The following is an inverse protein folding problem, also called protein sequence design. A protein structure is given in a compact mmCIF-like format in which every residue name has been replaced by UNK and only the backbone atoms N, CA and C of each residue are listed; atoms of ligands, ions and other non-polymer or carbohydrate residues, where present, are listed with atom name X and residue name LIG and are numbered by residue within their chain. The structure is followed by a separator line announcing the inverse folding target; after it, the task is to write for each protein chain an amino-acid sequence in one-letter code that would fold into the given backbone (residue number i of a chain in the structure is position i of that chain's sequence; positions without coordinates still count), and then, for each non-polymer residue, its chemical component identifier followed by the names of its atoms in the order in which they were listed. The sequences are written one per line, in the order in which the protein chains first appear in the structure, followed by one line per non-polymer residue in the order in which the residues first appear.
data_IF_638519246593
#
_entry.id   IF_638519246593
#
_cell.length_a   1.000
_cell.length_b   1.000
_cell.length_c   1.000
_cell.angle_alpha   90.00
_cell.angle_beta   90.00
_cell.angle_gamma   90.00
#
_symmetry.space_group_name_H-M   'P 1'
#
loop_
_entity.id
_entity.type
_entity.pdbx_description
1 polymer ?
#
# COMPACT_ATOMS: atom_id res chain seq x y z
N UNK A 1 17.59 -15.43 -13.53
CA UNK A 1 17.18 -14.51 -11.71
C UNK A 1 18.30 -13.16 -11.89
N UNK A 2 17.44 -11.90 -11.68
CA UNK A 2 18.30 -10.61 -12.10
C UNK A 2 19.42 -10.41 -11.05
N UNK A 3 20.76 -10.62 -10.49
CA UNK A 3 21.15 -9.71 -10.05
C UNK A 3 20.96 -8.46 -9.77
N UNK A 4 20.89 -7.84 -10.61
CA UNK A 4 20.16 -6.31 -10.11
C UNK A 4 19.44 -5.54 -9.22
N UNK A 5 17.68 -6.25 -8.77
CA UNK A 5 17.36 -6.32 -7.91
C UNK A 5 17.24 -6.25 -6.62
N UNK A 6 18.25 -7.54 -7.02
CA UNK A 6 18.87 -7.92 -5.40
C UNK A 6 19.99 -6.98 -4.88
N UNK A 7 21.08 -6.21 -5.01
CA UNK A 7 21.71 -5.12 -5.30
C UNK A 7 21.04 -4.36 -4.55
N UNK A 8 20.15 -3.76 -5.25
CA UNK A 8 19.44 -2.16 -4.87
C UNK A 8 18.37 -2.51 -3.61
N UNK A 9 18.03 -3.62 -3.41
CA UNK A 9 17.71 -3.66 -2.08
C UNK A 9 18.33 -3.45 -0.68
N UNK A 10 19.28 -4.33 -1.17
CA UNK A 10 20.64 -4.27 -0.03
C UNK A 10 20.94 -2.72 0.08
N UNK A 11 21.07 -2.38 -0.91
CA UNK A 11 21.29 -1.06 -1.10
C UNK A 11 21.01 0.23 0.12
N UNK A 12 19.59 0.04 -0.29
CA UNK A 12 18.37 0.94 0.10
C UNK A 12 18.22 0.66 1.80
N UNK A 13 18.51 -1.15 1.97
CA UNK A 13 18.40 -0.94 3.52
C UNK A 13 19.80 -0.85 4.21
N UNK A 14 20.94 -0.38 3.69
CA UNK A 14 22.45 -0.45 3.88
C UNK A 14 22.02 1.63 4.34
N UNK A 15 21.44 2.33 3.95
CA UNK A 15 21.29 3.51 4.21
C UNK A 15 20.23 4.24 5.27
N UNK A 16 19.41 2.61 5.69
CA UNK A 16 19.29 3.15 7.28
C UNK A 16 17.31 3.13 7.25
N UNK A 17 17.08 2.70 5.75
CA UNK A 17 15.26 2.56 5.40
C UNK A 17 14.69 1.32 5.71
N UNK A 18 13.82 1.36 6.33
CA UNK A 18 12.54 0.32 7.12
C UNK A 18 12.12 -0.72 5.89
N UNK A 19 12.14 -1.48 6.39
CA UNK A 19 11.79 -2.86 5.30
C UNK A 19 10.26 -2.75 4.33
N UNK A 20 9.38 -1.79 5.29
CA UNK A 20 7.77 -1.33 4.22
C UNK A 20 8.47 -0.50 3.55
N UNK A 21 9.56 0.62 3.93
CA UNK A 21 9.60 2.19 3.08
C UNK A 21 10.26 1.75 1.85
N UNK A 22 11.32 0.41 2.30
CA UNK A 22 12.34 -0.27 1.24
C UNK A 22 10.97 -0.80 -0.15
N UNK A 23 10.55 -1.60 0.43
CA UNK A 23 9.40 -2.25 -0.48
C UNK A 23 8.34 -0.91 -1.39
N UNK A 24 7.88 -0.24 -0.50
CA UNK A 24 7.29 0.54 -1.31
C UNK A 24 8.26 1.74 -2.55
N UNK A 25 9.12 1.90 -1.74
CA UNK A 25 10.02 2.64 -2.87
C UNK A 25 10.65 1.97 -4.18
N UNK A 26 10.36 0.55 -3.66
CA UNK A 26 11.37 -0.49 -5.37
C UNK A 26 9.70 -0.82 -5.80
N UNK A 27 8.18 -0.53 -5.28
CA UNK A 27 7.10 -1.28 -6.14
C UNK A 27 7.01 0.31 -7.20
N UNK A 28 6.53 1.17 -6.14
CA UNK A 28 5.90 2.93 -7.00
C UNK A 28 7.02 2.99 -7.43
N UNK A 29 8.59 3.79 -7.48
CA UNK A 29 9.13 4.32 -8.09
C UNK A 29 10.47 4.11 -8.60
N UNK A 30 10.85 2.79 -8.39
CA UNK A 30 12.22 2.15 -8.95
C UNK A 30 11.67 1.56 -10.10
N UNK A 31 10.74 1.59 -10.41
CA UNK A 31 10.03 0.94 -12.24
C UNK A 31 10.40 -0.15 -12.73
N UNK A 32 9.98 -1.19 -10.98
CA UNK A 32 10.14 -2.42 -11.71
C UNK A 32 8.79 -2.79 -11.21
N UNK A 33 7.26 -2.18 -12.36
CA UNK A 33 5.79 -2.82 -11.99
C UNK A 33 5.82 -4.33 -11.72
N UNK A 34 7.10 -4.93 -11.69
CA UNK A 34 7.19 -6.24 -11.98
C UNK A 34 8.00 -7.02 -10.56
N UNK A 35 7.85 -6.07 -9.39
CA UNK A 35 8.73 -6.71 -7.91
C UNK A 35 7.65 -7.25 -7.47
N UNK A 36 7.22 -8.23 -7.94
CA UNK A 36 5.94 -9.08 -7.21
C UNK A 36 6.39 -8.91 -5.67
N UNK A 37 7.24 -9.14 -5.35
CA UNK A 37 7.63 -9.27 -4.07
C UNK A 37 7.39 -8.18 -3.01
N UNK A 38 7.86 -7.24 -3.47
CA UNK A 38 7.87 -5.64 -2.94
C UNK A 38 6.44 -5.27 -2.68
N UNK A 39 5.64 -5.67 -4.24
CA UNK A 39 3.99 -5.20 -4.17
C UNK A 39 3.28 -6.61 -2.76
N UNK A 40 3.71 -7.87 -2.93
CA UNK A 40 3.09 -8.67 -2.26
C UNK A 40 3.57 -8.09 -0.74
N UNK A 41 4.58 -7.98 -0.45
CA UNK A 41 4.94 -7.41 1.33
C UNK A 41 4.04 -5.96 1.35
N UNK A 42 4.11 -4.80 0.54
CA UNK A 42 3.39 -4.02 0.57
C UNK A 42 1.92 -4.36 0.39
N UNK A 43 1.02 -4.96 0.07
CA UNK A 43 -0.18 -5.50 0.43
C UNK A 43 -0.74 -5.89 1.24
N UNK A 44 0.27 -7.04 1.95
CA UNK A 44 -0.02 -8.17 3.34
C UNK A 44 0.29 -7.04 4.49
N UNK A 45 1.02 -6.37 4.31
CA UNK A 45 1.43 -5.68 5.36
C UNK A 45 0.01 -4.34 5.85
N UNK A 46 -0.57 -3.73 4.25
CA UNK A 46 -1.67 -3.14 4.42
C UNK A 46 -2.72 -3.91 4.99
N UNK A 47 -3.10 -4.96 4.40
CA UNK A 47 -4.29 -5.86 4.55
C UNK A 47 -3.71 -6.20 5.74
N UNK A 48 -2.87 -6.63 6.82
CA UNK A 48 -2.94 -6.90 7.68
C UNK A 48 -3.18 -6.02 8.99
N UNK A 49 -3.47 -4.52 8.61
CA UNK A 49 -3.46 -3.58 9.00
C UNK A 49 -4.93 -3.38 9.48
N UNK A 50 -5.57 -3.54 7.88
CA UNK A 50 -6.92 -3.39 8.00
C UNK A 50 -7.88 -4.51 9.12
N UNK A 51 -6.82 -5.30 9.28
CA UNK A 51 -7.98 -6.56 9.87
C UNK A 51 -7.61 -6.69 11.75
N UNK A 52 -6.17 -5.54 11.57
CA UNK A 52 -5.86 -5.31 13.25
C UNK A 52 -6.97 -4.40 13.68
N UNK A 53 -7.60 -3.82 12.85
CA UNK A 53 -8.48 -2.28 13.04
C UNK A 53 -10.02 -2.91 13.06
N UNK A 54 -10.19 -3.58 12.15
CA UNK A 54 -11.28 -4.61 11.64
C UNK A 54 -11.43 -5.58 11.74
N UNK A 55 -11.52 -6.95 12.68
CA UNK A 55 -11.20 -8.21 12.40
C UNK A 55 -12.36 -9.20 12.00
N UNK A 56 -13.70 -8.31 11.63
CA UNK A 56 -14.36 -8.86 11.16
C UNK A 56 -14.35 -9.02 9.68
N UNK A 57 -13.38 -8.12 8.78
CA UNK A 57 -13.31 -7.71 7.67
C UNK A 57 -12.22 -9.20 7.14
N UNK A 58 -13.22 -9.99 6.26
CA UNK A 58 -12.55 -10.97 5.57
C UNK A 58 -11.19 -10.80 5.02
N UNK A 59 -10.00 -11.74 5.07
CA UNK A 59 -8.81 -11.86 4.38
C UNK A 59 -8.94 -11.26 3.26
N UNK A 60 -9.68 -11.89 2.22
CA UNK A 60 -9.98 -11.45 0.65
C UNK A 60 -10.31 -9.95 0.53
N UNK A 61 -11.07 -9.51 1.28
CA UNK A 61 -11.70 -8.24 1.64
C UNK A 61 -10.77 -7.35 1.61
N UNK A 62 -9.69 -7.63 2.74
CA UNK A 62 -8.57 -6.70 3.30
C UNK A 62 -7.70 -6.63 2.42
N UNK A 63 -7.24 -7.97 1.44
CA UNK A 63 -6.27 -7.64 0.30
C UNK A 63 -6.79 -6.53 -0.78
N UNK A 64 -8.06 -6.71 -1.04
CA UNK A 64 -8.41 -5.86 -2.39
C UNK A 64 -8.92 -4.57 -1.57
N UNK A 65 -8.88 -3.78 0.04
CA UNK A 65 -8.73 -2.91 0.28
C UNK A 65 -7.24 -2.14 0.05
N UNK A 66 -6.37 -3.11 0.88
CA UNK A 66 -4.96 -2.65 0.55
C UNK A 66 -4.75 -2.16 -1.54
N UNK A 67 -4.46 -3.28 -1.54
CA UNK A 67 -4.47 -3.20 -3.71
C UNK A 67 -5.34 -1.79 -4.14
N UNK A 68 -6.56 -1.49 -3.34
CA UNK A 68 -7.58 -0.13 -4.02
C UNK A 68 -6.78 1.17 -3.43
N UNK A 69 -6.08 0.86 -1.97
CA UNK A 69 -5.31 2.05 -1.58
C UNK A 69 -4.16 2.75 -2.44
N UNK A 70 -3.36 1.83 -2.69
CA UNK A 70 -2.24 1.38 -3.50
C UNK A 70 -2.05 2.32 -4.89
N UNK A 71 -3.31 1.77 -5.38
CA UNK A 71 -3.91 2.36 -7.14
C UNK A 71 -4.11 3.51 -6.99
N UNK A 72 -5.40 4.09 -6.06
CA UNK A 72 -5.29 5.30 -5.60
C UNK A 72 -4.49 6.43 -5.25
N UNK A 73 -3.11 5.90 -4.57
CA UNK A 73 -1.85 6.53 -4.56
C UNK A 73 -1.10 6.58 -5.44
N UNK A 74 -0.67 5.76 -5.92
CA UNK A 74 0.09 5.75 -7.24
C UNK A 74 -0.86 6.40 -8.87
N UNK A 75 -2.14 6.47 -8.80
CA UNK A 75 -2.82 7.31 -9.88
C UNK A 75 -3.19 8.99 -9.19
N UNK A 76 -2.78 8.98 -8.22
CA UNK A 76 -3.48 10.33 -7.12
C UNK A 76 -5.08 10.96 -7.72
N UNK A 77 -5.76 9.10 -7.67
CA UNK A 77 -7.17 9.60 -8.39
C UNK A 77 -7.59 8.80 -7.41
N UNK A 78 -8.84 9.53 -6.48
CA UNK A 78 -9.95 9.05 -5.89
C UNK A 78 -11.08 8.43 -6.24
N UNK A 79 -11.40 6.86 -5.94
CA UNK A 79 -12.43 6.37 -6.91
C UNK A 79 -13.83 6.41 -6.14
N UNK A 80 -14.37 6.26 -7.45
CA UNK A 80 -15.73 6.82 -6.98
C UNK A 80 -17.00 5.29 -6.55
N UNK A 81 -17.73 5.78 -5.38
CA UNK A 81 -18.49 4.47 -4.70
C UNK A 81 -18.56 3.52 -5.87
N UNK A 82 -19.19 3.56 -6.69
CA UNK A 82 -19.71 2.34 -7.64
C UNK A 82 -18.30 1.65 -8.07
N UNK A 83 -17.06 2.38 -8.51
CA UNK A 83 -15.90 2.00 -8.42
C UNK A 83 -15.13 0.26 -7.56
N UNK A 84 -15.76 1.42 -6.50
CA UNK A 84 -15.58 0.97 -5.05
C UNK A 84 -16.40 -0.49 -4.84
N UNK A 85 -16.91 -0.18 -4.89
CA UNK A 85 -18.06 -1.31 -5.15
C UNK A 85 -17.99 -2.44 -5.52
N UNK A 86 -17.80 -2.11 -7.03
CA UNK A 86 -17.07 -3.46 -7.87
C UNK A 86 -15.46 -4.07 -7.29
N UNK A 87 -14.87 -3.50 -6.97
CA UNK A 87 -13.24 -3.46 -6.84
C UNK A 87 -13.53 -4.29 -5.78
N UNK A 88 -14.47 -4.09 -4.34
CA UNK A 88 -14.39 -4.84 -3.34
C UNK A 88 -15.10 -5.96 -3.64
N UNK A 89 -15.89 -6.34 -4.20
CA UNK A 89 -17.36 -7.13 -5.23
C UNK A 89 -18.36 -7.00 -3.65
N UNK A 90 -18.62 -5.77 -3.48
CA UNK A 90 -19.93 -5.76 -2.55
C UNK A 90 -20.87 -5.20 -2.83
N UNK A 91 -22.12 -5.10 -2.77
CA UNK A 91 -23.29 -4.39 -3.01
C UNK A 91 -23.40 -3.07 -3.13
N UNK A 92 -23.37 -2.52 -3.86
CA UNK A 92 -23.54 -0.91 -3.57
C UNK A 92 -24.43 -0.27 -2.54
N UNK A 93 -25.15 -0.89 -1.98
CA UNK A 93 -25.90 -0.61 -1.04
C UNK A 93 -24.89 -1.16 0.14
N UNK A 94 -24.43 -1.81 0.18
CA UNK A 94 -23.24 -2.36 1.44
C UNK A 94 -22.21 -1.23 1.46
N UNK A 95 -21.64 -1.07 0.66
CA UNK A 95 -20.66 -0.08 0.40
C UNK A 95 -20.58 1.73 1.01
N UNK A 96 -22.35 1.74 0.84
CA UNK A 96 -22.75 2.87 1.59
C UNK A 96 -23.07 3.09 2.58
N UNK A 97 -24.06 1.80 3.32
CA UNK A 97 -23.66 1.89 4.32
C UNK A 97 -22.83 2.26 5.08
N UNK A 98 -21.94 1.28 4.73
CA UNK A 98 -20.85 1.65 5.62
C UNK A 98 -19.54 2.26 4.82
N UNK A 99 -20.23 3.42 4.55
CA UNK A 99 -19.01 4.38 3.98
C UNK A 99 -18.21 5.23 4.56
N UNK A 100 -18.62 5.71 6.07
CA UNK A 100 -17.61 5.80 6.86
C UNK A 100 -16.33 5.04 7.91
N UNK A 101 -16.88 3.93 7.70
CA UNK A 101 -16.17 2.93 8.19
C UNK A 101 -14.85 2.59 6.76
N UNK A 102 -15.29 2.45 5.68
CA UNK A 102 -14.03 2.18 4.81
C UNK A 102 -13.19 3.30 4.49
N UNK A 103 -13.62 4.59 4.50
CA UNK A 103 -13.07 5.77 4.29
C UNK A 103 -12.13 6.22 5.26
N UNK A 104 -12.60 5.80 6.56
CA UNK A 104 -11.55 5.80 7.85
C UNK A 104 -10.59 4.78 7.94
N UNK A 105 -10.60 3.56 7.22
CA UNK A 105 -9.67 2.71 6.95
C UNK A 105 -8.66 3.29 5.47
N UNK A 106 -9.43 4.01 4.63
CA UNK A 106 -8.47 4.55 3.40
C UNK A 106 -7.69 5.77 4.11
N UNK A 107 -8.00 6.41 4.78
CA UNK A 107 -7.32 7.53 5.77
C UNK A 107 -6.24 6.78 6.70
N UNK A 108 -6.40 6.09 7.29
CA UNK A 108 -5.55 5.51 8.11
C UNK A 108 -4.85 4.98 7.03
N UNK A 109 -4.75 3.97 6.21
CA UNK A 109 -3.41 3.32 5.13
C UNK A 109 -2.85 4.20 4.63
N UNK A 110 -3.88 5.28 4.10
CA UNK A 110 -2.78 6.68 3.06
C UNK A 110 -1.72 7.25 4.26
N UNK A 111 -2.04 7.57 5.26
CA UNK A 111 -1.57 7.80 6.52
C UNK A 111 0.06 7.25 6.44
N UNK A 112 -0.15 5.77 6.95
CA UNK A 112 0.48 4.34 6.40
C UNK A 112 1.64 4.99 5.47
N UNK A 113 0.77 4.93 4.36
CA UNK A 113 1.68 4.86 3.19
C UNK A 113 2.56 6.03 3.17
N UNK A 114 1.93 7.36 3.55
CA UNK A 114 3.08 8.74 3.86
C UNK A 114 3.83 8.69 4.63
N UNK A 115 3.85 8.57 5.47
CA UNK A 115 4.65 7.73 6.72
C UNK A 115 6.69 6.82 5.87
N UNK A 116 5.97 6.03 5.36
CA UNK A 116 6.87 5.65 4.55
C UNK A 116 7.47 6.26 3.25
N UNK A 117 6.42 7.15 2.53
CA UNK A 117 7.54 7.91 2.01
C UNK A 117 8.38 9.50 2.63
N UNK A 118 7.71 9.87 3.68
CA UNK A 118 8.25 10.46 4.21
C UNK A 118 9.75 9.91 4.81
N UNK A 119 9.91 8.78 5.40
CA UNK A 119 11.04 8.11 5.79
C UNK A 119 12.21 8.01 4.63
N UNK A 120 11.42 7.70 3.53
CA UNK A 120 12.51 7.65 2.13
C UNK A 120 13.26 8.93 1.80
N UNK A 121 11.81 10.13 1.49
CA UNK A 121 12.71 11.29 1.67
C UNK A 121 14.02 11.63 2.69
N UNK A 122 13.12 11.39 3.54
CA UNK A 122 14.54 11.74 5.36
C UNK A 122 15.60 11.07 4.98
N UNK A 123 15.59 9.82 4.22
CA UNK A 123 16.89 9.20 4.23
C UNK A 123 17.68 9.41 3.16
N UNK A 124 17.02 9.63 1.84
CA UNK A 124 17.53 10.22 0.82
C UNK A 124 18.36 11.69 1.09
N UNK A 125 17.65 12.81 1.69
CA UNK A 125 18.45 14.06 1.95
C UNK A 125 19.58 13.92 2.58
N UNK A 126 19.30 12.69 3.79
CA UNK A 126 20.67 12.95 4.37
C UNK A 126 21.89 12.64 4.08
N UNK A 127 21.79 11.89 3.31
CA UNK A 127 23.06 10.95 2.14
C UNK A 127 23.81 11.59 0.90
N UNK A 128 22.77 13.36 0.64
CA UNK A 128 23.32 13.94 -0.41
C UNK A 128 23.67 15.48 -0.03
#
# INVERSE_FOLDING_TARGET
MSTAGMHTDKAWRMVGLSSNSTAWLMYAYVGSRSDEDAFRKVVNTLANLVRSQKRDIPPRLSVKIAEMIIEQRLTGKSFSQRLCSVILSIPRATYQRHEKGFKLIYTKLDAVISDWESEAVTVIESHL
#
